data_IF_830139089644
#
_entry.id   IF_830139089644
#
_cell.length_a   1.000
_cell.length_b   1.000
_cell.length_c   1.000
_cell.angle_alpha   90.00
_cell.angle_beta   90.00
_cell.angle_gamma   90.00
#
_symmetry.space_group_name_H-M   'P 1'
#
loop_
_entity.id
_entity.type
_entity.pdbx_description
1 polymer ?
#
# COMPACT_ATOMS: atom_id res chain seq x y z
N UNK A 1 -9.49 0.80 4.80
CA UNK A 1 -8.95 1.76 4.36
C UNK A 1 -7.47 1.58 5.41
N UNK A 2 -7.59 2.04 6.50
CA UNK A 2 -6.73 2.51 7.40
C UNK A 2 -5.87 1.35 8.18
N UNK A 3 -6.46 0.71 8.43
CA UNK A 3 -5.39 -0.71 8.54
C UNK A 3 -5.06 -1.32 7.44
N UNK A 4 -4.87 -1.64 6.04
CA UNK A 4 -4.60 -1.84 4.61
C UNK A 4 -3.49 -0.58 4.25
N UNK A 5 -3.48 0.27 4.94
CA UNK A 5 -2.99 1.63 4.55
C UNK A 5 -1.67 1.67 5.30
N UNK A 6 -1.18 0.84 6.19
CA UNK A 6 0.04 1.02 6.95
C UNK A 6 0.51 -0.61 6.88
N UNK A 7 0.19 -1.42 6.26
CA UNK A 7 0.46 -2.73 5.70
C UNK A 7 1.12 -2.26 4.42
N UNK A 8 0.03 -1.93 3.36
CA UNK A 8 0.67 -1.35 1.94
C UNK A 8 2.07 -0.58 2.03
N UNK A 9 2.03 0.44 3.36
CA UNK A 9 3.54 1.31 3.57
C UNK A 9 4.49 0.61 3.51
N UNK A 10 4.01 -0.71 4.70
CA UNK A 10 5.48 -1.49 4.68
C UNK A 10 6.04 -2.74 3.63
N UNK A 11 4.83 -2.97 2.87
CA UNK A 11 5.04 -4.18 2.14
C UNK A 11 5.95 -3.77 1.05
N UNK A 12 6.64 -5.04 0.28
CA UNK A 12 7.02 -4.37 -1.38
C UNK A 12 5.95 -4.41 -2.47
N UNK A 13 6.56 -3.41 -3.19
CA UNK A 13 5.76 -3.04 -4.41
C UNK A 13 5.73 -4.51 -4.97
N UNK A 14 3.95 -4.67 -5.52
CA UNK A 14 3.43 -5.38 -6.29
C UNK A 14 3.38 -5.38 -7.70
N UNK A 15 3.99 -3.83 -8.04
CA UNK A 15 4.22 -4.14 -9.37
C UNK A 15 5.73 -3.97 -9.50
N UNK A 16 6.56 -5.05 -10.68
CA UNK A 16 7.76 -4.91 -10.31
C UNK A 16 9.15 -3.94 -11.18
N UNK A 17 8.03 -3.31 -11.61
CA UNK A 17 8.58 -1.94 -12.74
C UNK A 17 8.33 -1.02 -12.79
N UNK A 18 8.90 -0.10 -12.46
CA UNK A 18 8.81 1.34 -11.59
C UNK A 18 8.34 2.46 -13.05
N UNK A 19 8.84 2.10 -14.52
CA UNK A 19 8.39 2.61 -15.45
C UNK A 19 7.03 2.61 -15.80
N UNK A 20 5.91 0.97 -15.19
CA UNK A 20 4.91 0.95 -16.08
C UNK A 20 3.75 0.67 -14.65
N UNK A 21 2.64 0.97 -15.08
CA UNK A 21 1.54 0.71 -14.15
C UNK A 21 1.17 -0.93 -14.44
N UNK A 22 1.09 -1.82 -13.63
CA UNK A 22 0.91 -3.17 -13.72
C UNK A 22 -1.23 -3.04 -13.50
N UNK A 23 -1.68 -3.17 -14.57
CA UNK A 23 -3.13 -3.40 -14.85
C UNK A 23 -3.88 -5.13 -14.24
N UNK A 24 -5.05 -5.19 -13.69
CA UNK A 24 -5.39 -6.64 -13.62
C UNK A 24 -5.50 -7.32 -14.55
N UNK A 25 -4.68 -8.76 -14.59
CA UNK A 25 -4.65 -9.63 -15.61
C UNK A 25 -6.33 -10.33 -15.67
N UNK A 26 -6.60 -10.16 -17.25
CA UNK A 26 -7.72 -10.85 -17.68
C UNK A 26 -7.96 -12.50 -17.43
N UNK A 27 -8.96 -13.18 -16.41
CA UNK A 27 -8.68 -14.29 -16.86
C UNK A 27 -9.09 -15.14 -18.03
N UNK A 28 -8.41 -14.76 -18.78
CA UNK A 28 -8.64 -15.39 -20.51
C UNK A 28 -9.89 -15.15 -21.29
N UNK A 29 -10.78 -15.39 -21.34
CA UNK A 29 -11.95 -15.82 -22.31
C UNK A 29 -13.11 -15.51 -21.34
N UNK A 30 -13.00 -15.42 -20.22
CA UNK A 30 -13.99 -15.04 -18.80
C UNK A 30 -13.90 -13.77 -18.41
N UNK A 31 -15.25 -13.33 -19.10
CA UNK A 31 -15.13 -11.35 -18.95
C UNK A 31 -14.98 -10.84 -16.90
N UNK A 32 -14.24 -10.29 -17.04
CA UNK A 32 -14.19 -9.59 -15.68
C UNK A 32 -15.57 -9.48 -15.06
N UNK A 33 -16.09 -8.98 -13.97
CA UNK A 33 -17.32 -8.64 -13.54
C UNK A 33 -16.92 -7.34 -13.25
N UNK A 34 -17.76 -6.40 -13.65
CA UNK A 34 -17.84 -4.91 -13.34
C UNK A 34 -18.48 -5.18 -11.93
N UNK A 35 -17.64 -4.07 -11.18
CA UNK A 35 -18.37 -3.58 -9.63
C UNK A 35 -18.73 -2.39 -9.95
N UNK A 36 -19.60 -1.43 -8.77
CA UNK A 36 -19.36 -0.41 -8.41
C UNK A 36 -19.90 -0.10 -7.21
N UNK A 37 -18.80 0.67 -7.11
CA UNK A 37 -18.91 1.01 -5.28
C UNK A 37 -18.55 2.20 -5.09
N UNK A 38 -19.29 2.99 -4.34
CA UNK A 38 -19.54 3.99 -3.67
C UNK A 38 -18.06 4.13 -2.72
N UNK A 39 -17.02 5.24 -2.54
CA UNK A 39 -15.34 5.24 -1.61
C UNK A 39 -16.05 6.66 -1.46
N UNK A 40 -15.44 7.23 -0.22
CA UNK A 40 -15.44 8.59 0.07
C UNK A 40 -13.95 9.26 -0.76
N UNK A 41 -14.30 9.99 -1.06
CA UNK A 41 -12.90 10.77 -1.85
C UNK A 41 -11.50 10.73 -0.78
N UNK A 42 -11.55 10.83 0.00
CA UNK A 42 -10.21 10.73 1.39
C UNK A 42 -10.06 9.53 0.91
N UNK A 43 -10.75 8.61 1.05
CA UNK A 43 -10.28 6.84 1.32
C UNK A 43 -9.96 6.53 -0.67
N UNK A 44 -10.53 7.08 -1.61
CA UNK A 44 -10.47 6.77 -2.99
C UNK A 44 -8.86 7.43 -3.31
N UNK A 45 -8.55 8.54 -2.77
CA UNK A 45 -7.32 9.48 -3.02
C UNK A 45 -5.80 8.34 -2.23
N UNK A 46 -6.43 8.13 -1.49
CA UNK A 46 -5.28 7.36 -0.50
C UNK A 46 -5.19 6.52 -1.11
N UNK A 47 -6.23 5.41 -1.52
CA UNK A 47 -5.62 4.15 -2.95
C UNK A 47 -5.47 4.54 -3.49
N UNK A 48 -5.13 5.16 -4.12
CA UNK A 48 -4.61 6.08 -5.27
C UNK A 48 -3.06 6.18 -5.24
N UNK A 49 -3.14 7.18 -4.49
CA UNK A 49 -1.52 7.11 -3.96
C UNK A 49 -0.99 6.10 -3.64
N UNK A 50 -1.43 5.00 -2.85
CA UNK A 50 -0.56 3.22 -2.39
C UNK A 50 -0.83 2.73 -3.48
N UNK A 51 -1.60 2.83 -4.92
CA UNK A 51 -1.44 2.10 -6.10
C UNK A 51 -0.56 2.55 -6.56
N UNK A 52 -0.27 4.04 -7.13
CA UNK A 52 1.12 4.88 -7.38
C UNK A 52 2.39 4.53 -6.75
N UNK A 53 2.46 4.15 -5.45
CA UNK A 53 3.67 3.85 -5.31
C UNK A 53 3.93 2.62 -5.00
N UNK A 54 3.02 1.48 -5.09
CA UNK A 54 2.83 0.02 -5.33
C UNK A 54 3.24 -0.42 -6.96
N UNK A 55 2.62 1.20 -7.61
CA UNK A 55 2.91 0.78 -9.76
C UNK A 55 2.13 -0.34 -10.12
N UNK A 56 0.82 -0.02 -9.66
CA UNK A 56 -0.39 -0.48 -9.70
C UNK A 56 -1.93 0.46 -10.03
N UNK A 57 -2.49 -0.69 -10.28
CA UNK A 57 -3.81 0.74 -11.18
C UNK A 57 -4.80 0.30 -9.83
N UNK A 58 -5.12 1.81 -9.95
CA UNK A 58 -6.51 1.66 -8.60
C UNK A 58 -7.50 0.15 -8.50
N UNK A 59 -7.73 -0.54 -9.51
CA UNK A 59 -8.42 -1.33 -9.54
C UNK A 59 -7.79 -2.58 -9.10
N UNK A 60 -6.66 -2.91 -9.39
CA UNK A 60 -5.31 -3.94 -9.21
C UNK A 60 -5.81 -3.71 -7.86
N UNK A 61 -5.33 -2.47 -7.15
CA UNK A 61 -4.79 -2.53 -5.44
C UNK A 61 -6.06 -3.04 -4.88
N UNK A 62 -7.52 -2.05 -5.13
CA UNK A 62 -8.74 -2.01 -4.64
C UNK A 62 -9.08 -3.90 -4.71
N UNK A 63 -9.01 -4.95 -6.23
CA UNK A 63 -9.27 -6.11 -6.00
C UNK A 63 -8.44 -7.04 -4.86
N UNK A 64 -6.92 -6.52 -5.18
CA UNK A 64 -5.75 -7.18 -4.28
C UNK A 64 -6.36 -7.19 -2.28
N UNK A 65 -6.93 -5.92 -2.22
CA UNK A 65 -7.60 -5.76 -0.87
C UNK A 65 -9.23 -6.73 -0.78
N UNK A 66 -9.35 -6.98 -1.55
CA UNK A 66 -10.75 -7.95 -1.36
C UNK A 66 -10.23 -9.00 -1.30
N UNK A 67 -9.34 -9.29 -2.14
CA UNK A 67 -8.43 -10.98 -1.88
C UNK A 67 -8.11 -11.01 -0.49
N UNK A 68 -7.37 -9.98 0.34
CA UNK A 68 -6.59 -9.85 1.53
C UNK A 68 -7.56 -10.43 2.65
N UNK A 69 -9.06 -9.27 2.59
CA UNK A 69 -10.13 -9.62 3.07
C UNK A 69 -10.65 -11.10 3.31
N UNK A 70 -10.78 -11.40 1.73
CA UNK A 70 -11.73 -12.99 1.85
C UNK A 70 -10.72 -14.52 2.39
N UNK A 71 -9.48 -13.96 2.49
CA UNK A 71 -7.88 -15.00 3.09
C UNK A 71 -8.49 -14.70 4.49
N UNK A 72 -9.16 -13.48 4.77
CA UNK A 72 -9.22 -13.51 6.60
C UNK A 72 -7.87 -13.34 7.35
N UNK A 73 -6.96 -12.74 6.06
CA UNK A 73 -5.40 -12.19 6.79
C UNK A 73 -5.63 -10.87 7.48
N UNK A 74 -6.80 -10.30 7.71
CA UNK A 74 -7.49 -8.74 8.14
C UNK A 74 -6.69 -8.92 9.84
N UNK A 75 -7.19 -9.63 10.44
CA UNK A 75 -6.89 -10.22 11.72
C UNK A 75 -5.32 -10.17 11.90
N UNK A 76 -4.59 -10.86 11.66
CA UNK A 76 -2.81 -10.79 11.16
C UNK A 76 -2.40 -9.63 10.94
N UNK A 77 -2.94 -8.83 10.62
CA UNK A 77 -2.23 -7.44 9.48
C UNK A 77 -2.71 -6.82 10.62
N UNK A 78 -3.90 -6.77 11.24
CA UNK A 78 -4.27 -5.71 12.32
C UNK A 78 -3.42 -5.88 13.45
N UNK A 79 -2.84 -6.88 14.13
CA UNK A 79 -2.71 -7.23 14.83
C UNK A 79 -0.73 -6.52 14.80
N UNK A 80 -0.28 -7.20 13.83
CA UNK A 80 1.10 -6.45 13.48
C UNK A 80 0.79 -5.00 13.20
N UNK A 81 0.08 -4.39 12.49
CA UNK A 81 -0.30 -2.82 12.23
C UNK A 81 -0.19 -2.06 13.28
N UNK A 82 -1.25 -2.71 14.65
CA UNK A 82 -1.00 -2.21 15.86
C UNK A 82 0.06 -2.03 16.79
N UNK A 83 1.05 -3.04 16.39
CA UNK A 83 2.25 -3.45 17.54
C UNK A 83 3.22 -2.19 17.29
N UNK A 84 3.23 -1.81 15.41
CA UNK A 84 4.15 -0.58 15.53
C UNK A 84 3.89 0.79 15.19
N UNK A 85 4.35 1.82 15.79
CA UNK A 85 4.31 2.71 16.26
C UNK A 85 4.86 3.48 14.68
N UNK A 86 3.80 4.28 14.84
CA UNK A 86 2.36 5.29 15.09
C UNK A 86 1.85 4.01 14.48
N UNK A 87 0.62 3.90 15.15
CA UNK A 87 -0.59 2.81 14.34
C UNK A 87 -1.31 2.94 13.46
N UNK A 88 -1.10 4.56 12.70
CA UNK A 88 -1.79 4.62 11.75
C UNK A 88 -0.30 6.27 10.50
N UNK A 89 -0.72 6.66 9.75
CA UNK A 89 0.25 7.71 9.47
C UNK A 89 -0.87 8.61 9.21
N UNK A 90 -0.50 10.09 9.10
CA UNK A 90 -1.25 10.72 9.17
C UNK A 90 -0.88 11.24 8.05
N UNK A 91 0.15 11.43 6.99
CA UNK A 91 0.30 11.89 5.69
C UNK A 91 1.15 10.37 5.02
N UNK A 92 0.58 10.59 3.72
CA UNK A 92 0.87 9.99 2.37
C UNK A 92 1.37 10.80 1.43
N UNK A 93 2.97 10.56 0.82
CA UNK A 93 3.46 11.34 0.06
C UNK A 93 3.77 11.02 -0.95
N UNK A 94 3.72 10.26 -2.69
CA UNK A 94 3.88 9.53 -3.42
C UNK A 94 4.93 10.69 -4.38
N UNK A 95 6.08 9.64 -4.69
CA UNK A 95 7.47 10.75 -5.64
C UNK A 95 7.50 9.63 -6.29
N UNK A 96 7.24 9.99 -7.39
CA UNK A 96 8.03 9.75 -8.87
C UNK A 96 9.05 10.60 -9.60
N UNK A 97 10.47 9.29 -9.33
CA UNK A 97 11.42 10.33 -9.36
C UNK A 97 12.16 9.63 -10.49
N UNK A 98 12.55 11.09 -11.55
CA UNK A 98 13.01 10.41 -13.14
C UNK A 98 14.28 10.78 -12.89
N UNK A 99 15.36 9.88 -12.90
CA UNK A 99 16.77 10.19 -13.36
C UNK A 99 17.26 9.93 -14.85
N UNK A 100 17.23 11.28 -15.33
CA UNK A 100 17.21 10.81 -16.95
C UNK A 100 18.86 10.64 -17.35
N UNK A 101 19.95 10.80 -16.45
CA UNK A 101 21.58 10.60 -16.48
C UNK A 101 20.98 9.49 -16.93
N UNK A 102 21.06 8.66 -16.12
CA UNK A 102 20.99 7.22 -15.88
C UNK A 102 19.98 6.29 -16.22
N UNK A 103 18.95 7.11 -16.88
CA UNK A 103 17.65 6.61 -17.33
C UNK A 103 16.88 5.49 -16.12
N UNK A 104 16.85 6.38 -15.76
CA UNK A 104 15.90 5.34 -14.07
C UNK A 104 14.96 6.11 -13.97
N UNK A 105 14.05 5.34 -13.44
CA UNK A 105 12.66 5.52 -12.95
C UNK A 105 12.37 5.08 -11.80
N UNK A 106 12.22 5.71 -10.41
CA UNK A 106 11.80 5.23 -9.06
C UNK A 106 10.53 5.38 -8.29
N UNK A 107 9.62 4.77 -7.80
CA UNK A 107 8.78 4.99 -6.84
C UNK A 107 9.04 5.18 -5.80
N UNK A 108 8.68 6.13 -4.46
CA UNK A 108 8.42 6.28 -3.63
C UNK A 108 7.85 6.42 -2.79
N UNK A 109 6.95 5.82 -1.82
CA UNK A 109 6.00 6.15 -0.36
C UNK A 109 6.74 6.76 0.59
N UNK A 110 6.42 8.13 0.81
CA UNK A 110 6.64 8.95 2.21
C UNK A 110 5.71 8.78 3.33
N UNK A 111 5.48 8.44 4.52
CA UNK A 111 4.71 8.78 5.32
C UNK A 111 4.93 9.32 6.51
N UNK A 112 4.13 10.23 6.81
CA UNK A 112 4.39 10.38 8.44
C UNK A 112 3.17 10.37 9.52
N UNK A 113 3.88 10.30 10.63
CA UNK A 113 4.89 9.71 11.11
C UNK A 113 5.32 9.00 10.35
N UNK A 114 7.08 8.64 10.22
CA UNK A 114 7.68 7.05 9.70
C UNK A 114 6.99 5.87 10.29
N UNK A 115 6.83 4.91 9.97
CA UNK A 115 6.83 3.72 10.65
C UNK A 115 8.01 3.21 11.04
N UNK A 116 8.08 2.68 12.52
CA UNK A 116 8.64 2.19 12.87
C UNK A 116 7.72 1.06 13.66
N UNK A 117 8.59 -0.17 13.03
CA UNK A 117 7.93 -1.44 13.56
C UNK A 117 8.79 -2.39 15.05
N UNK A 118 9.29 -1.58 15.78
CA UNK A 118 10.52 -1.90 16.59
C UNK A 118 10.17 -0.36 17.66
N UNK A 119 8.83 -0.54 18.36
CA UNK A 119 8.60 0.16 19.63
C UNK A 119 9.00 -0.12 21.28
N UNK A 120 9.46 -1.67 20.96
CA UNK A 120 9.22 -2.52 22.21
C UNK A 120 10.63 -3.22 22.40
N UNK A 121 11.58 -2.44 22.41
CA UNK A 121 13.18 -2.88 22.56
C UNK A 121 14.00 -1.52 23.33
N UNK A 122 13.32 -0.45 23.76
CA UNK A 122 13.60 0.66 24.68
C UNK A 122 13.10 0.08 26.08
N UNK A 123 12.69 -0.89 26.44
CA UNK A 123 12.68 -1.05 28.13
C UNK A 123 14.09 -1.69 28.90
N UNK A 124 15.26 -1.90 27.83
CA UNK A 124 16.04 -2.43 28.67
C UNK A 124 17.46 -1.46 28.85
N UNK A 125 16.97 0.04 28.93
CA UNK A 125 18.41 0.95 29.36
C UNK A 125 17.44 2.09 30.36
N UNK A 126 17.34 1.45 31.53
CA UNK A 126 17.17 2.07 33.07
C UNK A 126 17.02 0.36 33.95
N UNK A 127 18.90 0.36 34.31
CA UNK A 127 19.42 -0.23 35.29
C UNK A 127 20.17 1.10 35.67
#
# INVERSE_FOLDING_TARGET
MKVYAKYLSSSKRLGKKADRTLYQPSPGKLKMKRISVRVPSASWTLLGTLAQAHGVSKCYLFNYLLKLEALGVGNSILNTVRAGVPTFHWSYSYILHLDLSNNQVTRKLYCEPESYFYALDLEWFST
#
